data_IF_967074406722
#
_entry.id   IF_967074406722
#
_cell.length_a   1.000
_cell.length_b   1.000
_cell.length_c   1.000
_cell.angle_alpha   90.00
_cell.angle_beta   90.00
_cell.angle_gamma   90.00
#
_symmetry.space_group_name_H-M   'P 1'
#
loop_
_entity.id
_entity.type
_entity.pdbx_description
1 polymer ?
#
# COMPACT_ATOMS: atom_id res chain seq x y z
N UNK A 1 -12.26 8.54 -21.24
CA UNK A 1 -13.45 8.75 -21.30
C UNK A 1 -13.52 7.73 -23.22
N UNK A 2 -12.57 7.88 -23.63
CA UNK A 2 -12.61 6.45 -24.93
C UNK A 2 -12.95 4.82 -24.61
N UNK A 3 -12.37 4.92 -23.19
CA UNK A 3 -12.82 3.40 -22.99
C UNK A 3 -14.12 2.85 -22.26
N UNK A 4 -14.78 4.27 -22.03
CA UNK A 4 -16.38 4.05 -21.85
C UNK A 4 -16.62 3.44 -19.78
N UNK A 5 -15.54 4.31 -19.60
CA UNK A 5 -15.42 3.72 -17.99
C UNK A 5 -16.56 5.13 -17.41
N UNK A 6 -17.64 4.47 -16.29
CA UNK A 6 -17.85 5.51 -15.41
C UNK A 6 -17.26 6.16 -14.23
N UNK A 7 -16.25 5.33 -13.71
CA UNK A 7 -15.73 5.69 -12.40
C UNK A 7 -13.89 5.12 -13.06
N UNK A 8 -12.99 6.26 -12.23
CA UNK A 8 -11.85 5.69 -12.30
C UNK A 8 -10.90 5.97 -11.24
N UNK A 9 -10.28 4.65 -10.71
CA UNK A 9 -9.74 4.63 -9.43
C UNK A 9 -8.20 5.20 -9.95
N UNK A 10 -6.99 6.17 -9.20
CA UNK A 10 -6.53 6.58 -9.42
C UNK A 10 -5.67 6.82 -7.86
N UNK A 11 -4.38 5.86 -8.01
CA UNK A 11 -3.61 6.10 -6.77
C UNK A 11 -2.15 6.68 -7.04
N UNK A 12 -1.71 7.43 -6.05
CA UNK A 12 -0.28 7.62 -5.85
C UNK A 12 0.83 7.28 -4.43
N UNK A 13 1.71 6.32 -5.22
CA UNK A 13 2.72 5.45 -3.84
C UNK A 13 3.46 6.25 -3.26
N UNK A 14 3.09 7.14 -1.84
CA UNK A 14 3.99 7.95 -1.20
C UNK A 14 5.64 7.83 -1.43
N UNK A 15 6.23 8.36 -1.18
CA UNK A 15 7.60 8.14 -1.36
C UNK A 15 8.36 7.06 0.38
N UNK A 16 8.92 6.26 -0.08
CA UNK A 16 8.67 5.05 1.47
C UNK A 16 9.69 6.22 2.15
N UNK A 17 9.40 6.27 3.37
CA UNK A 17 9.90 6.95 4.50
C UNK A 17 11.09 5.73 5.22
N UNK A 18 10.76 4.39 5.09
CA UNK A 18 11.62 3.62 5.43
C UNK A 18 11.37 2.18 4.55
N UNK A 19 11.72 1.46 4.48
CA UNK A 19 12.23 -0.45 3.54
C UNK A 19 10.97 -1.06 4.09
N UNK A 20 10.77 -0.69 5.50
CA UNK A 20 9.39 -1.49 5.83
C UNK A 20 7.81 -1.02 6.03
N UNK A 21 7.93 0.04 5.42
CA UNK A 21 6.59 0.63 4.94
C UNK A 21 6.57 1.59 4.51
N UNK A 22 5.15 0.65 3.53
CA UNK A 22 4.93 1.74 1.61
C UNK A 22 3.53 2.63 2.23
N UNK A 23 3.12 3.38 1.39
CA UNK A 23 1.49 3.96 1.97
C UNK A 23 1.56 4.15 0.51
N UNK A 24 -0.02 4.43 0.27
CA UNK A 24 -0.51 4.97 -0.99
C UNK A 24 -2.02 5.81 -0.83
N UNK A 25 -1.96 7.15 -1.41
CA UNK A 25 -3.25 7.57 -1.45
C UNK A 25 -4.09 7.26 -2.88
N UNK A 26 -5.53 7.03 -2.46
CA UNK A 26 -6.14 6.71 -4.15
C UNK A 26 -7.56 7.58 -3.56
N UNK A 27 -7.86 8.10 -4.84
CA UNK A 27 -9.36 8.36 -5.00
C UNK A 27 -10.00 8.03 -6.31
N UNK A 28 -11.14 7.61 -6.35
CA UNK A 28 -12.28 7.32 -7.05
C UNK A 28 -12.49 8.67 -7.79
N UNK A 29 -12.85 8.67 -8.59
CA UNK A 29 -13.50 9.78 -9.59
C UNK A 29 -14.19 9.09 -11.01
N UNK A 30 -15.60 9.70 -10.27
CA UNK A 30 -16.77 10.08 -11.57
C UNK A 30 -16.07 10.81 -12.94
N UNK A 31 -16.05 9.85 -14.11
CA UNK A 31 -15.69 10.45 -15.18
C UNK A 31 -16.35 11.29 -15.62
N UNK A 32 -17.72 11.65 -15.50
CA UNK A 32 -18.17 12.87 -16.66
C UNK A 32 -17.78 13.57 -16.12
N UNK A 33 -18.32 14.45 -14.87
CA UNK A 33 -18.41 15.24 -13.77
C UNK A 33 -16.87 15.68 -13.44
N UNK A 34 -16.28 14.61 -13.61
CA UNK A 34 -14.75 14.55 -12.63
C UNK A 34 -14.74 15.22 -11.25
N UNK A 35 -15.93 14.93 -10.54
CA UNK A 35 -15.92 14.62 -8.91
C UNK A 35 -15.52 13.77 -8.34
N UNK A 36 -14.89 13.73 -7.11
CA UNK A 36 -14.37 12.66 -6.20
C UNK A 36 -15.32 11.91 -5.14
N UNK A 37 -15.77 11.14 -5.88
CA UNK A 37 -16.66 10.21 -5.17
C UNK A 37 -16.06 9.80 -3.69
N UNK A 38 -15.06 9.37 -3.74
CA UNK A 38 -14.35 8.83 -2.69
C UNK A 38 -12.63 9.06 -2.66
N UNK A 39 -12.26 8.93 -0.96
CA UNK A 39 -10.56 9.40 -1.28
C UNK A 39 -10.60 8.16 -0.17
N UNK A 40 -9.22 7.56 0.10
CA UNK A 40 -8.20 7.46 0.95
C UNK A 40 -7.11 7.27 1.31
N UNK A 41 -6.95 6.51 2.12
CA UNK A 41 -4.94 6.67 2.47
C UNK A 41 -4.92 4.78 2.80
N UNK A 42 -4.11 4.21 2.47
CA UNK A 42 -3.61 2.66 2.70
C UNK A 42 -2.56 2.50 3.08
N UNK A 43 -1.99 2.09 4.27
CA UNK A 43 -0.33 1.82 4.69
C UNK A 43 -0.34 0.13 4.75
N UNK A 44 1.03 -0.10 4.26
CA UNK A 44 1.30 -1.47 4.90
C UNK A 44 2.71 -1.23 5.26
N UNK A 45 3.12 -2.12 6.56
CA UNK A 45 3.91 -2.07 7.10
C UNK A 45 4.55 -3.93 7.44
N UNK A 46 5.93 -3.96 7.63
CA UNK A 46 6.17 -4.86 7.78
C UNK A 46 6.86 -4.83 9.76
N UNK A 47 6.88 -6.03 10.55
CA UNK A 47 7.32 -5.72 11.43
C UNK A 47 8.53 -6.60 11.46
N UNK A 48 9.78 -6.00 10.93
CA UNK A 48 11.18 -6.68 11.14
C UNK A 48 11.17 -6.84 12.81
N UNK A 49 11.08 -7.72 12.99
CA UNK A 49 11.36 -8.29 14.70
C UNK A 49 13.04 -8.26 14.69
N UNK A 50 13.31 -7.20 15.16
CA UNK A 50 14.45 -6.26 15.54
C UNK A 50 15.43 -7.41 16.63
N UNK A 51 14.73 -8.48 16.88
CA UNK A 51 15.82 -9.33 17.88
C UNK A 51 17.23 -9.11 17.29
N UNK A 52 18.24 -8.50 17.36
CA UNK A 52 19.58 -9.00 17.71
C UNK A 52 19.61 -10.21 18.63
N UNK A 53 19.95 -11.34 17.81
CA UNK A 53 20.51 -12.50 18.26
C UNK A 53 21.69 -11.98 18.83
N UNK A 54 21.55 -11.85 19.58
CA UNK A 54 23.19 -11.75 20.89
C UNK A 54 23.41 -13.12 21.00
N UNK A 55 23.65 -13.64 19.38
CA UNK A 55 24.85 -15.07 18.91
C UNK A 55 26.62 -14.36 18.73
N UNK A 56 27.50 -14.81 19.80
CA UNK A 56 28.74 -14.48 19.31
C UNK A 56 29.19 -14.90 17.72
N UNK A 57 30.07 -13.84 17.54
CA UNK A 57 30.99 -14.37 16.20
C UNK A 57 31.15 -16.01 15.71
N UNK A 58 30.72 -15.92 14.77
CA UNK A 58 31.08 -17.12 14.01
C UNK A 58 30.54 -17.31 12.20
N UNK A 59 31.93 -15.86 11.75
CA UNK A 59 32.31 -16.35 10.98
C UNK A 59 32.13 -17.00 9.56
N UNK A 60 30.79 -16.52 9.11
CA UNK A 60 30.06 -16.76 7.91
C UNK A 60 28.83 -16.06 7.54
N UNK A 61 29.09 -15.02 7.50
CA UNK A 61 28.07 -13.61 6.61
C UNK A 61 27.22 -14.45 5.74
N UNK A 62 26.51 -15.10 5.86
CA UNK A 62 25.06 -14.92 4.23
C UNK A 62 25.13 -14.00 4.68
N UNK A 63 25.38 -13.23 3.48
CA UNK A 63 24.98 -12.21 2.56
C UNK A 63 23.30 -12.38 1.95
N UNK A 64 22.18 -12.67 2.70
CA UNK A 64 21.27 -12.88 2.66
C UNK A 64 20.36 -11.36 2.37
N UNK A 65 20.50 -10.94 1.04
CA UNK A 65 20.67 -9.92 0.00
C UNK A 65 18.71 -9.26 0.59
N UNK A 66 18.50 -8.94 1.30
CA UNK A 66 17.37 -7.85 1.53
C UNK A 66 16.31 -7.62 0.55
N UNK A 67 16.07 -8.79 -0.74
CA UNK A 67 15.35 -8.00 -1.84
C UNK A 67 15.06 -9.28 -2.40
N UNK A 68 13.79 -9.68 -1.43
CA UNK A 68 12.25 -9.67 -2.43
C UNK A 68 11.21 -8.55 -1.48
N UNK A 69 11.28 -8.55 -0.31
CA UNK A 69 10.08 -7.89 0.37
C UNK A 69 9.40 -7.13 0.10
N UNK A 70 9.92 -5.81 -1.57
CA UNK A 70 9.13 -4.91 -1.16
C UNK A 70 8.02 -5.13 -2.37
N UNK A 71 8.33 -5.96 -2.91
CA UNK A 71 7.42 -6.61 -3.75
C UNK A 71 6.00 -7.09 -3.16
N UNK A 72 6.51 -7.85 -2.21
CA UNK A 72 5.07 -8.41 -1.28
C UNK A 72 4.50 -7.56 -0.56
N UNK A 73 5.15 -6.16 0.09
CA UNK A 73 4.67 -5.41 0.28
C UNK A 73 3.60 -4.25 -0.50
N UNK A 74 3.94 -4.23 -1.64
CA UNK A 74 3.42 -3.95 -2.51
C UNK A 74 2.40 -4.70 -3.38
N UNK A 75 2.32 -5.92 -4.11
CA UNK A 75 0.85 -6.75 -3.32
C UNK A 75 0.13 -6.43 -2.37
N UNK A 76 0.37 -6.41 -1.25
CA UNK A 76 -0.30 -6.32 -0.12
C UNK A 76 -1.13 -4.80 -0.14
N UNK A 77 -0.36 -3.82 -0.42
CA UNK A 77 -0.93 -2.42 -0.60
C UNK A 77 -1.77 -2.47 -1.95
N UNK A 78 -1.37 -2.99 -2.66
CA UNK A 78 -2.50 -3.10 -4.00
C UNK A 78 -4.09 -3.97 -3.25
N UNK A 79 -3.91 -5.24 -2.64
CA UNK A 79 -4.64 -6.08 -1.96
C UNK A 79 -6.11 -4.88 -1.08
N UNK A 80 -5.24 -4.12 0.19
CA UNK A 80 -5.50 -3.49 0.64
C UNK A 80 -6.40 -2.28 0.04
N UNK A 81 -5.99 -1.32 -1.18
CA UNK A 81 -6.24 -0.33 -2.27
C UNK A 81 -7.96 -1.13 -2.33
N UNK A 82 -7.70 -2.17 -3.14
CA UNK A 82 -8.91 -2.61 -3.87
C UNK A 82 -9.87 -2.81 -2.78
N UNK A 83 -9.61 -3.73 -1.15
CA UNK A 83 -10.65 -3.89 -0.15
C UNK A 83 -11.02 -3.17 0.21
N UNK A 84 -10.45 -1.82 0.58
CA UNK A 84 -10.84 -0.23 0.87
C UNK A 84 -12.07 0.20 0.03
N UNK A 85 -11.87 0.03 -1.41
CA UNK A 85 -13.14 0.26 -2.24
C UNK A 85 -14.11 -0.13 -1.96
N UNK A 86 -14.00 -1.52 -2.21
CA UNK A 86 -15.15 -2.99 -1.94
C UNK A 86 -15.54 -2.72 -0.54
N UNK A 87 -15.16 -2.64 0.54
CA UNK A 87 -15.68 -2.81 1.72
C UNK A 87 -16.41 -1.26 2.43
N UNK A 88 -16.64 -0.06 2.12
CA UNK A 88 -17.08 0.74 2.74
C UNK A 88 -18.53 1.09 2.64
N UNK A 89 -19.01 0.21 4.34
CA UNK A 89 -20.20 0.59 4.60
C UNK A 89 -20.32 2.31 4.79
N UNK A 90 -21.15 3.24 4.04
CA UNK A 90 -21.34 4.13 3.98
C UNK A 90 -21.22 4.79 5.40
N UNK A 91 -20.26 5.78 5.52
CA UNK A 91 -20.67 6.57 7.09
C UNK A 91 -21.68 7.24 6.85
N UNK A 92 -22.43 6.85 8.20
CA UNK A 92 -23.66 8.25 8.36
C UNK A 92 -23.01 9.44 8.19
N UNK A 93 -23.95 10.50 7.05
CA UNK A 93 -23.60 11.80 7.10
C UNK A 93 -23.97 12.61 8.49
N UNK A 94 -23.11 13.27 9.19
CA UNK A 94 -23.61 14.53 10.07
C UNK A 94 -24.22 15.12 9.92
#
# INVERSE_FOLDING_TARGET
>A
RDAGYDLVLVGVIENPRSIDEISAFSKLIEVESGITVWNGRSSVSTNRNTRKKTFPSSWWSDNTTSLPQTNLLLEELASCLTNNVLHEDPSPED
#
